data_IF_498867089637
#
_entry.id   IF_498867089637
#
_cell.length_a   1.000
_cell.length_b   1.000
_cell.length_c   1.000
_cell.angle_alpha   90.00
_cell.angle_beta   90.00
_cell.angle_gamma   90.00
#
_symmetry.space_group_name_H-M   'P 1'
#
loop_
_entity.id
_entity.type
_entity.pdbx_description
1 polymer ?
#
# COMPACT_ATOMS: atom_id res chain seq x y z
N UNK A 1 12.41 -3.73 20.69
CA UNK A 1 12.64 -1.76 20.41
C UNK A 1 11.90 -1.79 19.13
N UNK A 2 11.02 -0.77 18.73
CA UNK A 2 10.52 -0.25 17.18
C UNK A 2 11.06 -0.22 16.32
N UNK A 3 11.33 -0.91 15.26
CA UNK A 3 11.91 -0.11 14.23
C UNK A 3 11.85 0.98 13.21
N UNK A 4 12.66 1.75 12.75
CA UNK A 4 12.34 2.98 11.73
C UNK A 4 12.14 2.66 10.66
N UNK A 5 10.33 3.28 9.84
CA UNK A 5 10.24 2.79 9.16
C UNK A 5 9.55 4.25 8.35
N UNK A 6 10.39 4.08 6.69
CA UNK A 6 9.78 5.66 6.70
C UNK A 6 9.13 5.09 5.18
N UNK A 7 8.42 5.93 4.86
CA UNK A 7 7.13 5.98 3.87
C UNK A 7 7.54 7.07 2.79
N UNK A 8 7.30 6.98 1.69
CA UNK A 8 7.02 8.08 0.36
C UNK A 8 5.93 8.35 -0.57
N UNK A 9 5.10 9.21 0.00
CA UNK A 9 3.94 9.01 -1.02
C UNK A 9 2.82 10.47 -0.74
N UNK A 10 1.51 10.29 -1.45
CA UNK A 10 0.45 11.00 -1.30
C UNK A 10 -0.46 10.82 -0.21
N UNK A 11 -0.55 11.81 0.76
CA UNK A 11 -2.17 11.88 1.52
C UNK A 11 -3.34 12.76 0.59
N UNK A 12 -4.26 11.83 0.48
CA UNK A 12 -5.45 12.84 -0.10
C UNK A 12 -6.61 12.67 1.14
N UNK A 13 -7.60 13.83 0.82
CA UNK A 13 -8.38 13.94 1.61
C UNK A 13 -9.37 13.09 0.42
N UNK A 14 -9.95 11.96 1.25
CA UNK A 14 -11.61 11.09 0.81
C UNK A 14 -12.58 11.58 1.51
N UNK A 15 -13.55 12.12 0.46
CA UNK A 15 -14.85 12.30 0.19
C UNK A 15 -15.84 11.17 -0.09
N UNK A 16 -16.41 9.87 1.30
CA UNK A 16 -17.43 9.75 0.80
C UNK A 16 -18.72 9.52 0.78
N UNK A 17 -19.68 9.29 0.38
CA UNK A 17 -20.56 9.36 0.66
C UNK A 17 -21.13 8.74 1.76
N UNK A 18 -22.56 9.13 2.27
CA UNK A 18 -22.71 8.39 3.72
C UNK A 18 -23.17 6.87 2.82
N UNK A 19 -23.12 5.90 4.16
CA UNK A 19 -23.13 4.46 3.52
C UNK A 19 -23.39 3.76 2.14
N UNK A 20 -24.01 3.69 1.42
CA UNK A 20 -24.12 3.06 0.33
C UNK A 20 -24.99 3.86 -0.86
N UNK A 21 -24.98 5.25 -0.27
CA UNK A 21 -25.75 6.26 -1.32
C UNK A 21 -24.97 6.43 -2.41
N UNK A 22 -25.53 7.41 -2.85
CA UNK A 22 -24.64 7.93 -5.18
C UNK A 22 -24.22 9.13 -4.44
N UNK A 23 -23.65 9.69 -5.11
CA UNK A 23 -23.37 11.05 -5.30
C UNK A 23 -24.05 11.71 -5.37
N UNK A 24 -25.19 11.60 -6.79
CA UNK A 24 -26.16 12.22 -7.14
C UNK A 24 -27.32 12.57 -5.77
N UNK A 25 -26.99 11.50 -4.98
CA UNK A 25 -28.34 11.31 -3.69
C UNK A 25 -27.57 12.40 -2.71
N UNK A 26 -26.24 12.21 -2.03
CA UNK A 26 -25.67 12.76 -1.01
C UNK A 26 -25.80 14.29 -0.67
N UNK A 27 -25.98 14.44 0.23
CA UNK A 27 -26.34 15.98 0.43
C UNK A 27 -24.99 16.46 1.75
N UNK A 28 -24.11 15.36 1.76
CA UNK A 28 -23.21 15.30 2.97
C UNK A 28 -21.64 14.11 1.96
N UNK A 29 -20.58 14.78 3.17
CA UNK A 29 -19.45 13.35 2.68
C UNK A 29 -18.79 13.14 4.02
N UNK A 30 -18.48 11.71 4.32
CA UNK A 30 -17.76 11.64 5.39
C UNK A 30 -16.07 12.19 4.99
N UNK A 31 -15.55 12.59 5.77
CA UNK A 31 -14.06 13.17 5.85
C UNK A 31 -13.01 12.22 6.04
N UNK A 32 -12.60 11.91 5.19
CA UNK A 32 -11.20 10.35 5.81
C UNK A 32 -9.80 11.18 5.14
N UNK A 33 -8.76 10.96 5.54
CA UNK A 33 -7.45 11.09 5.22
C UNK A 33 -6.78 9.55 4.86
N UNK A 34 -6.22 9.46 3.48
CA UNK A 34 -5.74 8.26 3.35
C UNK A 34 -4.85 8.62 2.06
N UNK A 35 -4.12 7.24 1.90
CA UNK A 35 -2.86 7.19 0.73
C UNK A 35 -2.22 5.65 0.76
N UNK A 36 -1.93 5.45 -0.32
CA UNK A 36 -1.07 4.13 -0.16
C UNK A 36 -0.26 3.77 0.94
N UNK A 37 0.85 4.48 0.62
CA UNK A 37 2.38 4.66 1.60
C UNK A 37 1.62 5.30 2.81
N UNK A 38 1.14 6.55 2.96
CA UNK A 38 0.69 7.01 4.47
C UNK A 38 -0.44 5.53 5.51
N UNK A 39 -1.46 4.94 4.79
CA UNK A 39 -1.91 3.86 5.15
C UNK A 39 -0.81 2.82 5.55
N UNK A 40 0.26 2.52 5.11
CA UNK A 40 1.23 1.64 5.32
C UNK A 40 1.93 2.36 6.57
N UNK A 41 1.96 3.36 6.55
CA UNK A 41 2.77 4.23 7.68
C UNK A 41 2.00 3.91 9.06
N UNK A 42 0.84 3.93 8.84
CA UNK A 42 -0.01 4.36 10.12
C UNK A 42 -0.23 2.25 10.10
N UNK A 43 -0.07 1.57 9.51
CA UNK A 43 0.12 0.42 10.06
C UNK A 43 1.11 -0.51 10.79
N UNK A 44 2.28 0.14 10.35
CA UNK A 44 3.44 0.06 11.05
C UNK A 44 3.69 0.78 12.51
N UNK A 45 3.09 2.29 12.40
CA UNK A 45 2.75 2.52 13.45
C UNK A 45 1.62 2.20 14.67
N UNK A 46 1.04 1.06 14.52
CA UNK A 46 -0.44 0.62 14.88
C UNK A 46 0.72 -0.43 15.49
N UNK A 47 1.60 -1.29 15.23
CA UNK A 47 2.63 -2.52 15.12
C UNK A 47 3.74 -1.84 16.20
N UNK A 48 3.89 -0.68 16.32
CA UNK A 48 4.38 -0.28 17.74
C UNK A 48 6.27 0.15 17.04
N UNK A 49 6.15 0.14 15.56
CA UNK A 49 7.42 0.48 14.67
C UNK A 49 7.05 2.54 15.10
N UNK A 50 8.33 2.89 14.57
CA UNK A 50 8.66 4.40 14.64
C UNK A 50 8.73 4.73 13.31
N UNK A 51 7.23 5.13 12.92
CA UNK A 51 6.72 5.00 11.43
C UNK A 51 6.98 6.63 11.05
N UNK A 52 7.97 7.10 9.86
CA UNK A 52 7.86 8.39 9.18
C UNK A 52 6.95 8.67 8.12
N UNK A 53 5.94 9.44 7.76
CA UNK A 53 5.72 9.45 6.72
C UNK A 53 6.57 10.74 5.81
N UNK A 54 6.74 10.55 4.92
CA UNK A 54 7.50 11.41 4.01
C UNK A 54 6.32 11.69 2.60
N UNK A 55 6.22 13.45 2.89
CA UNK A 55 5.27 14.36 1.81
C UNK A 55 5.50 15.47 1.76
N UNK A 56 4.60 16.17 1.07
CA UNK A 56 4.64 17.74 1.32
C UNK A 56 2.94 18.15 1.45
N UNK A 57 2.89 19.15 1.87
CA UNK A 57 1.17 19.43 2.36
C UNK A 57 1.03 20.77 2.83
N UNK A 58 0.18 21.34 2.39
CA UNK A 58 -0.18 22.96 2.40
C UNK A 58 0.27 23.38 3.63
N UNK A 59 0.55 24.63 3.61
CA UNK A 59 0.42 25.24 5.27
C UNK A 59 -1.04 25.97 5.73
N UNK A 60 -2.25 25.96 5.06
CA UNK A 60 -3.47 25.89 5.36
C UNK A 60 -4.14 24.58 6.27
N UNK A 61 -5.43 25.04 6.55
CA UNK A 61 -6.23 23.92 7.60
C UNK A 61 -6.65 22.76 6.93
N UNK A 62 -6.78 22.88 6.12
CA UNK A 62 -6.97 21.51 4.93
C UNK A 62 -5.65 20.46 4.91
N UNK A 63 -4.33 21.16 4.63
CA UNK A 63 -2.93 20.27 4.74
C UNK A 63 -2.47 19.54 6.39
N UNK A 64 -3.34 20.98 6.94
CA UNK A 64 -2.94 20.50 8.45
C UNK A 64 -3.85 19.61 9.50
N UNK A 65 -4.78 19.01 8.83
CA UNK A 65 -6.02 18.41 8.92
C UNK A 65 -5.25 16.66 8.76
N UNK A 66 -4.72 16.89 7.59
CA UNK A 66 -4.22 15.43 7.12
C UNK A 66 -3.04 15.30 7.95
N UNK A 67 -2.22 16.06 8.42
CA UNK A 67 -0.76 15.86 9.38
C UNK A 67 -1.71 15.65 10.85
N UNK A 68 -2.41 16.39 11.59
CA UNK A 68 -3.20 15.42 12.27
C UNK A 68 -3.91 14.02 12.42
N UNK A 69 -4.29 13.87 11.16
CA UNK A 69 -4.79 12.97 10.65
C UNK A 69 -3.77 11.40 11.11
N UNK A 70 -2.39 11.53 10.78
CA UNK A 70 -1.49 10.72 11.15
C UNK A 70 -0.81 10.88 12.25
N UNK A 71 -0.36 11.77 12.82
CA UNK A 71 -0.17 12.24 14.52
C UNK A 71 -1.17 11.12 15.07
N UNK A 72 -2.97 11.51 15.07
CA UNK A 72 -3.59 10.76 15.65
C UNK A 72 -3.20 9.57 15.40
N UNK A 73 -2.34 8.28 14.90
CA UNK A 73 -2.61 7.36 14.93
C UNK A 73 -0.76 6.89 14.93
N UNK A 74 -0.02 7.92 15.59
CA UNK A 74 1.21 7.36 16.15
C UNK A 74 2.44 7.68 14.69
N UNK A 75 1.68 8.19 13.57
CA UNK A 75 3.13 8.68 12.76
C UNK A 75 3.93 9.62 12.99
N UNK A 76 4.73 9.68 12.68
CA UNK A 76 5.66 10.37 12.96
C UNK A 76 5.78 11.46 11.47
N UNK A 77 5.96 13.08 11.85
CA UNK A 77 5.27 13.64 11.00
C UNK A 77 6.57 15.02 10.52
N UNK A 78 7.79 14.55 11.24
CA UNK A 78 8.99 15.53 11.03
C UNK A 78 9.39 15.79 9.78
N UNK A 79 9.17 14.59 8.98
CA UNK A 79 9.62 15.11 7.35
C UNK A 79 8.28 15.27 6.30
N UNK A 80 7.38 16.28 7.16
CA UNK A 80 6.10 16.66 6.28
C UNK A 80 6.56 17.89 5.45
N UNK A 81 7.27 18.06 4.78
CA UNK A 81 7.47 19.43 3.94
C UNK A 81 6.40 20.38 4.10
N UNK A 82 6.47 21.31 4.43
CA UNK A 82 5.54 22.76 4.25
C UNK A 82 5.03 23.66 2.83
N UNK A 83 4.55 23.56 2.17
CA UNK A 83 4.22 24.57 1.21
C UNK A 83 3.04 24.05 -0.21
N UNK A 84 3.17 24.54 -1.12
CA UNK A 84 2.14 24.17 -2.71
C UNK A 84 0.72 24.38 -1.66
N UNK A 85 -0.14 24.73 -2.80
CA UNK A 85 -1.65 24.97 -2.08
C UNK A 85 -2.82 24.44 -2.85
N UNK A 86 -2.71 22.78 -2.41
CA UNK A 86 -3.52 21.95 -2.47
C UNK A 86 -3.24 21.06 -2.24
N UNK A 87 -4.19 20.28 -1.77
CA UNK A 87 -3.93 18.95 -0.65
C UNK A 87 -4.54 17.93 -2.06
N UNK A 88 -4.29 16.47 -2.56
CA UNK A 88 -5.28 15.73 -3.14
C UNK A 88 -6.69 15.70 -2.80
N UNK A 89 -7.59 15.24 -3.79
CA UNK A 89 -8.94 14.97 -2.88
C UNK A 89 -9.31 13.82 -3.92
N UNK A 90 -10.21 13.05 -3.11
CA UNK A 90 -10.53 12.14 -3.79
C UNK A 90 -11.99 12.09 -3.40
N UNK A 91 -13.00 11.61 -4.77
CA UNK A 91 -14.61 10.86 -3.91
C UNK A 91 -14.58 9.72 -4.34
N UNK A 92 -15.52 9.09 -3.30
CA UNK A 92 -15.48 7.77 -3.31
C UNK A 92 -17.14 7.37 -3.28
N UNK A 93 -18.05 6.71 -4.04
CA UNK A 93 -19.03 6.27 -3.27
C UNK A 93 -18.95 4.66 -3.07
N UNK A 94 -19.53 3.65 -2.10
CA UNK A 94 -19.33 2.50 -1.96
C UNK A 94 -19.76 1.71 -2.70
N UNK A 95 -19.83 0.91 -2.97
CA UNK A 95 -20.60 -0.07 -3.75
C UNK A 95 -20.91 -1.08 -2.96
N UNK A 96 -21.74 -2.16 -3.54
CA UNK A 96 -22.86 -2.81 -2.66
C UNK A 96 -23.04 -3.59 -4.30
N UNK A 97 -22.91 -4.88 -3.32
CA UNK A 97 -23.14 -6.39 -4.37
C UNK A 97 -22.64 -6.19 -5.60
N UNK A 98 -23.30 -6.68 -6.79
CA UNK A 98 -22.94 -6.45 -8.40
C UNK A 98 -22.59 -5.08 -8.22
N UNK A 99 -22.88 -3.51 -7.80
CA UNK A 99 -22.43 -2.10 -7.97
C UNK A 99 -21.39 -1.82 -7.23
N UNK A 100 -20.12 -1.73 -8.49
CA UNK A 100 -19.12 -1.35 -7.51
C UNK A 100 -18.49 -0.32 -7.33
N UNK A 101 -17.53 -0.61 -5.94
CA UNK A 101 -17.47 1.06 -5.67
C UNK A 101 -17.02 2.06 -6.83
N UNK A 102 -17.72 3.44 -6.97
CA UNK A 102 -16.55 4.32 -7.89
C UNK A 102 -15.96 5.44 -6.58
N UNK A 103 -14.69 6.11 -7.91
CA UNK A 103 -13.98 6.78 -7.26
C UNK A 103 -13.88 7.90 -8.84
N UNK A 104 -13.83 9.39 -8.06
CA UNK A 104 -13.66 10.47 -8.73
C UNK A 104 -12.57 11.21 -8.35
N UNK A 105 -11.11 11.39 -8.89
CA UNK A 105 -10.11 12.09 -8.57
C UNK A 105 -10.15 13.70 -8.54
N UNK A 106 -9.62 14.19 -7.77
CA UNK A 106 -9.18 15.82 -7.77
C UNK A 106 -7.89 16.09 -7.35
N UNK A 107 -6.98 15.13 -7.70
CA UNK A 107 -5.55 15.12 -7.06
C UNK A 107 -4.05 15.62 -7.78
N UNK A 108 -4.75 16.08 -9.24
CA UNK A 108 -3.69 16.73 -10.03
C UNK A 108 -3.66 18.07 -9.12
N UNK A 109 -1.88 19.01 -9.11
CA UNK A 109 -1.32 20.05 -8.58
C UNK A 109 -1.43 20.25 -7.27
N UNK A 110 -1.76 18.62 -6.79
CA UNK A 110 -1.49 18.44 -5.14
C UNK A 110 -0.06 18.88 -4.48
N UNK A 111 0.15 19.51 -3.66
CA UNK A 111 1.79 19.86 -2.65
C UNK A 111 2.87 18.84 -3.60
N UNK A 112 2.91 17.60 -3.30
CA UNK A 112 3.46 16.70 -3.31
C UNK A 112 3.57 16.60 -4.85
N UNK A 113 2.70 16.37 -5.88
CA UNK A 113 2.90 16.65 -7.30
C UNK A 113 3.77 17.31 -7.67
N UNK A 114 3.97 18.53 -7.07
CA UNK A 114 4.68 19.69 -7.56
C UNK A 114 5.70 19.89 -6.27
N UNK A 115 6.07 18.90 -5.68
CA UNK A 115 7.38 19.24 -4.70
C UNK A 115 8.71 19.05 -5.74
N UNK A 116 9.87 19.81 -4.78
CA UNK A 116 11.10 19.84 -5.21
C UNK A 116 12.01 19.40 -4.50
N UNK A 117 12.94 18.44 -5.45
CA UNK A 117 14.11 17.84 -4.73
C UNK A 117 14.81 18.52 -3.38
N UNK A 118 14.61 19.73 -3.31
CA UNK A 118 14.96 20.71 -2.25
C UNK A 118 14.12 20.93 -0.69
N UNK A 119 13.16 20.40 -1.02
CA UNK A 119 11.59 20.05 -0.14
C UNK A 119 12.39 19.08 1.04
N UNK A 120 13.32 17.76 0.55
CA UNK A 120 13.77 17.06 1.43
C UNK A 120 15.06 16.56 1.39
N UNK A 121 15.61 16.66 2.98
CA UNK A 121 16.95 16.14 2.91
C UNK A 121 17.10 14.58 2.92
N UNK A 122 16.48 13.91 1.58
CA UNK A 122 16.86 12.32 2.05
C UNK A 122 17.86 11.55 2.53
N UNK A 123 19.16 11.82 2.90
CA UNK A 123 20.12 11.48 3.57
C UNK A 123 19.49 11.66 4.84
N UNK A 124 19.55 12.66 5.22
CA UNK A 124 18.95 13.08 7.06
C UNK A 124 17.32 11.91 7.51
N UNK A 125 16.40 11.88 5.97
CA UNK A 125 15.93 10.91 6.38
C UNK A 125 15.86 9.86 6.36
N UNK A 126 16.97 8.89 6.11
CA UNK A 126 17.19 7.44 5.94
C UNK A 126 18.01 6.66 6.88
N UNK A 127 18.61 8.39 7.52
CA UNK A 127 19.34 7.93 8.50
C UNK A 127 19.20 6.80 9.59
N UNK A 128 19.62 5.72 9.93
CA UNK A 128 19.53 4.75 11.33
C UNK A 128 17.83 4.20 10.60
N UNK A 129 17.34 4.46 9.54
CA UNK A 129 16.28 3.79 8.98
C UNK A 129 16.32 2.10 8.76
N UNK A 130 15.16 1.32 9.32
CA UNK A 130 15.26 0.00 8.84
C UNK A 130 15.04 -0.48 7.24
N UNK A 131 13.93 0.00 7.04
CA UNK A 131 13.24 0.30 6.18
C UNK A 131 12.49 1.26 5.19
N UNK A 132 12.73 1.41 3.90
CA UNK A 132 11.53 2.30 3.08
C UNK A 132 10.84 1.64 2.22
N UNK A 133 9.14 2.08 2.50
CA UNK A 133 8.54 1.73 1.57
C UNK A 133 7.79 3.16 0.27
N UNK A 134 8.35 2.63 -0.89
CA UNK A 134 7.10 3.54 -1.47
C UNK A 134 6.01 2.79 -2.30
N UNK A 135 5.01 3.18 -3.24
CA UNK A 135 4.48 2.46 -4.13
C UNK A 135 4.24 3.36 -5.61
N UNK A 136 4.16 2.62 -6.99
CA UNK A 136 3.71 2.97 -8.12
C UNK A 136 3.27 3.87 -8.19
N UNK A 137 1.90 4.33 -7.02
CA UNK A 137 1.69 5.57 -7.27
C UNK A 137 2.56 6.63 -7.26
N UNK A 138 3.37 7.02 -6.18
CA UNK A 138 4.07 7.99 -6.29
C UNK A 138 5.09 8.82 -6.99
N UNK A 139 5.89 7.61 -8.15
CA UNK A 139 6.41 8.17 -9.25
C UNK A 139 5.24 8.38 -10.34
N UNK A 140 4.22 8.18 -10.42
CA UNK A 140 3.07 8.18 -11.35
C UNK A 140 1.69 9.15 -11.27
N UNK A 141 2.63 10.14 -10.19
CA UNK A 141 1.15 11.66 -10.29
C UNK A 141 2.03 12.70 -10.97
N UNK A 142 3.75 12.43 -11.07
CA UNK A 142 4.04 13.53 -12.00
C UNK A 142 5.58 13.15 -12.11
N UNK A 143 6.25 13.58 -13.22
CA UNK A 143 7.85 13.46 -13.18
C UNK A 143 8.80 14.01 -12.24
N UNK A 144 7.81 14.84 -11.12
CA UNK A 144 8.70 15.70 -10.20
C UNK A 144 8.65 14.49 -8.86
N UNK A 145 7.24 14.06 -8.58
CA UNK A 145 7.27 12.45 -7.89
C UNK A 145 8.26 11.49 -8.00
N UNK A 146 8.31 11.28 -9.44
CA UNK A 146 9.37 10.49 -9.65
C UNK A 146 10.48 10.33 -9.71
N UNK A 147 11.22 11.60 -10.05
CA UNK A 147 12.29 12.05 -9.38
C UNK A 147 12.74 12.06 -7.96
N UNK A 148 11.72 12.60 -7.46
CA UNK A 148 11.74 12.20 -5.45
C UNK A 148 11.70 10.75 -5.64
N UNK A 149 11.33 9.85 -6.02
CA UNK A 149 11.27 8.43 -5.54
C UNK A 149 12.48 8.10 -5.84
N UNK A 150 13.44 8.55 -6.85
CA UNK A 150 14.47 7.82 -7.58
C UNK A 150 15.71 8.45 -6.15
N UNK A 151 15.30 9.59 -6.01
CA UNK A 151 15.96 10.47 -4.89
C UNK A 151 16.15 9.63 -3.55
N UNK A 152 15.24 9.16 -3.10
CA UNK A 152 14.91 8.81 -1.90
C UNK A 152 15.25 7.02 -1.99
N UNK A 153 14.82 6.17 -3.22
CA UNK A 153 15.71 5.05 -3.18
C UNK A 153 17.08 4.65 -3.02
N UNK A 154 18.28 6.22 -3.94
CA UNK A 154 19.33 6.35 -3.55
C UNK A 154 19.91 6.08 -2.33
N UNK A 155 19.00 7.30 -1.92
CA UNK A 155 19.80 7.76 -0.60
C UNK A 155 19.56 6.77 0.30
N UNK A 156 18.22 5.65 0.31
CA UNK A 156 17.82 4.04 1.19
C UNK A 156 18.95 3.18 0.73
N UNK A 157 19.84 3.16 -0.15
CA UNK A 157 20.55 2.26 -0.44
C UNK A 157 21.53 2.63 -0.15
N UNK A 158 22.44 4.10 -0.26
CA UNK A 158 23.62 4.77 0.27
C UNK A 158 23.70 4.47 1.83
N UNK A 159 22.36 4.18 2.75
CA UNK A 159 22.41 3.82 4.05
C UNK A 159 22.00 2.59 4.36
N UNK A 160 22.38 1.36 3.61
CA UNK A 160 22.02 0.26 3.54
C UNK A 160 20.43 0.09 4.20
N UNK A 161 19.09 0.75 3.99
CA UNK A 161 17.93 0.34 4.20
C UNK A 161 17.57 -0.17 3.09
N UNK A 162 16.55 -1.69 3.86
CA UNK A 162 16.28 -2.27 2.95
C UNK A 162 14.67 -1.55 2.37
N UNK A 163 14.05 -1.98 1.11
CA UNK A 163 13.38 -0.95 -0.10
C UNK A 163 12.20 -1.88 0.28
N UNK A 164 11.31 -1.55 -0.26
CA UNK A 164 10.15 -2.36 -0.87
C UNK A 164 9.22 -1.56 -1.34
N UNK A 165 8.59 -2.30 -2.55
CA UNK A 165 7.46 -1.59 -3.28
C UNK A 165 6.83 -2.07 -3.24
N UNK A 166 5.19 -1.53 -3.36
CA UNK A 166 3.86 -2.06 -4.40
C UNK A 166 3.72 -1.02 -5.53
N UNK A 167 4.04 -2.51 -6.52
CA UNK A 167 3.65 -1.88 -8.03
C UNK A 167 2.48 -0.75 -8.17
N UNK A 168 1.60 -1.50 -7.57
CA UNK A 168 0.39 -0.78 -7.68
C UNK A 168 -0.58 0.00 -8.61
N UNK A 169 -0.23 -0.55 -9.98
CA UNK A 169 -0.64 -0.15 -11.22
C UNK A 169 -2.00 0.59 -11.46
N UNK A 170 -1.75 2.14 -11.72
CA UNK A 170 -3.27 2.42 -12.18
C UNK A 170 -3.27 3.33 -13.18
N UNK A 171 -4.27 2.70 -14.31
CA UNK A 171 -4.48 2.83 -15.76
C UNK A 171 -4.97 4.39 -16.20
N UNK A 172 -5.20 4.66 -14.71
CA UNK A 172 -5.63 6.95 -14.87
C UNK A 172 -4.38 7.66 -14.78
N UNK A 173 -3.33 7.39 -13.75
CA UNK A 173 -2.56 8.26 -13.92
C UNK A 173 -1.22 8.03 -15.01
N UNK A 174 -0.98 6.49 -15.72
CA UNK A 174 0.01 6.64 -16.64
C UNK A 174 -0.49 5.35 -17.66
N UNK A 175 0.00 5.21 -18.65
CA UNK A 175 0.19 4.10 -19.70
C UNK A 175 1.17 3.16 -19.29
N UNK A 176 0.90 2.00 -20.04
CA UNK A 176 1.75 0.79 -19.64
C UNK A 176 3.95 1.16 -20.04
N UNK A 177 3.75 2.06 -21.17
CA UNK A 177 4.85 2.29 -21.28
C UNK A 177 5.82 3.58 -20.19
N UNK A 178 5.10 4.54 -20.59
CA UNK A 178 5.75 5.49 -19.04
C UNK A 178 5.87 4.89 -17.63
N UNK A 179 4.89 3.90 -17.02
CA UNK A 179 5.00 2.78 -16.20
C UNK A 179 6.53 2.21 -16.31
N UNK A 180 6.49 1.26 -17.17
CA UNK A 180 7.73 0.10 -17.36
C UNK A 180 8.92 1.71 -17.78
N UNK A 181 8.96 2.55 -18.26
CA UNK A 181 10.27 3.56 -18.79
C UNK A 181 10.86 3.45 -16.89
N UNK A 182 9.85 4.41 -15.90
CA UNK A 182 10.61 4.90 -14.89
C UNK A 182 10.36 3.30 -13.88
N UNK A 183 9.36 2.79 -13.86
CA UNK A 183 9.32 1.36 -12.68
C UNK A 183 10.78 0.46 -12.96
N UNK A 184 11.01 -0.15 -13.99
CA UNK A 184 12.12 -0.77 -14.31
C UNK A 184 13.51 -0.36 -13.79
N UNK A 185 13.73 0.96 -14.42
CA UNK A 185 15.23 1.63 -13.44
C UNK A 185 15.17 1.33 -11.66
N UNK A 186 13.78 1.93 -11.10
CA UNK A 186 14.22 1.88 -9.91
C UNK A 186 13.98 0.65 -9.33
N UNK A 187 14.19 -0.88 -9.80
CA UNK A 187 13.99 -1.77 -9.30
C UNK A 187 15.23 -2.27 -8.68
N UNK A 188 16.46 -1.09 -9.36
CA UNK A 188 17.91 -1.94 -8.91
C UNK A 188 18.00 -1.40 -7.15
N UNK A 189 17.32 -1.05 -6.89
CA UNK A 189 17.42 -0.59 -5.58
C UNK A 189 16.10 -1.13 -4.61
N UNK A 190 15.39 -2.23 -5.06
CA UNK A 190 14.25 -2.73 -4.22
C UNK A 190 14.79 -4.32 -3.89
N UNK A 191 14.42 -4.24 -2.20
CA UNK A 191 14.44 -5.84 -2.24
C UNK A 191 13.58 -6.74 -2.10
N UNK A 192 12.26 -5.91 -1.53
CA UNK A 192 10.87 -6.32 -1.69
C UNK A 192 9.96 -6.13 -2.82
N UNK A 193 9.74 -6.78 -3.20
CA UNK A 193 8.57 -6.48 -4.30
C UNK A 193 6.83 -6.81 -4.22
N UNK A 194 6.07 -6.39 -4.08
CA UNK A 194 5.00 -6.56 -3.38
C UNK A 194 4.04 -5.94 -5.06
N UNK A 195 3.22 -7.33 -5.25
CA UNK A 195 2.18 -6.53 -6.39
C UNK A 195 1.51 -7.83 -6.98
N UNK A 196 0.79 -7.59 -7.61
CA UNK A 196 -0.10 -8.93 -8.56
C UNK A 196 0.41 -9.25 -10.05
N UNK A 197 -0.26 -10.01 -10.63
CA UNK A 197 0.16 -10.79 -11.70
C UNK A 197 -0.04 -9.54 -13.02
N UNK A 198 -0.98 -8.56 -12.97
CA UNK A 198 -1.47 -7.85 -13.76
C UNK A 198 -0.33 -6.41 -13.45
N UNK A 199 -0.17 -5.76 -12.50
CA UNK A 199 0.94 -5.22 -12.19
C UNK A 199 2.43 -5.77 -12.50
N UNK A 200 2.61 -6.76 -12.32
CA UNK A 200 4.01 -7.49 -12.96
C UNK A 200 4.49 -7.15 -14.39
N UNK A 201 3.37 -7.55 -15.24
CA UNK A 201 2.85 -7.31 -16.55
C UNK A 201 2.82 -5.84 -16.74
N UNK A 202 2.20 -4.89 -16.30
CA UNK A 202 2.65 -3.83 -16.66
C UNK A 202 3.34 -2.52 -16.37
N UNK A 203 3.78 -2.86 -15.04
CA UNK A 203 5.12 -2.09 -14.29
C UNK A 203 6.38 -2.80 -15.32
N UNK A 204 6.81 -4.14 -14.91
CA UNK A 204 7.74 -4.57 -14.90
C UNK A 204 7.84 -5.22 -16.30
N UNK A 205 6.91 -6.09 -17.52
CA UNK A 205 7.05 -6.63 -18.32
C UNK A 205 6.93 -8.10 -18.34
N UNK A 206 6.72 -8.84 -17.36
CA UNK A 206 6.77 -9.94 -17.04
C UNK A 206 5.24 -10.39 -16.76
N UNK A 207 4.97 -11.18 -18.30
CA UNK A 207 3.83 -11.66 -18.59
C UNK A 207 3.99 -13.00 -18.16
N UNK A 208 2.56 -13.94 -17.73
CA UNK A 208 2.40 -15.33 -17.68
C UNK A 208 2.82 -15.80 -19.07
N UNK A 209 2.91 -17.44 -18.97
CA UNK A 209 3.50 -17.57 -20.61
C UNK A 209 1.91 -18.49 -20.70
N UNK A 210 0.68 -18.85 -19.73
CA UNK A 210 -0.57 -18.97 -20.19
C UNK A 210 -1.64 -17.61 -19.89
N UNK A 211 -2.69 -18.28 -20.92
CA UNK A 211 -3.75 -17.42 -20.83
C UNK A 211 -4.61 -17.29 -19.60
N UNK A 212 -4.31 -16.24 -18.86
CA UNK A 212 -5.01 -16.27 -17.09
C UNK A 212 -6.45 -15.42 -17.65
N UNK A 213 -7.08 -15.83 -18.57
CA UNK A 213 -8.62 -15.24 -19.42
C UNK A 213 -9.95 -16.23 -18.01
N UNK A 214 -9.19 -17.21 -17.43
CA UNK A 214 -9.92 -18.19 -16.86
C UNK A 214 -10.74 -18.46 -15.59
N UNK A 215 -10.10 -17.17 -14.32
CA UNK A 215 -10.51 -17.30 -13.49
C UNK A 215 -10.53 -17.89 -12.25
N UNK A 216 -9.78 -18.99 -12.96
CA UNK A 216 -8.71 -20.11 -11.92
C UNK A 216 -7.16 -19.28 -11.50
N UNK A 217 -7.16 -18.65 -10.47
CA UNK A 217 -5.35 -18.64 -10.25
C UNK A 217 -4.81 -19.95 -10.19
N UNK A 218 -4.23 -20.21 -11.39
CA UNK A 218 -2.92 -20.81 -11.49
C UNK A 218 -1.72 -20.56 -10.65
N UNK A 219 -1.65 -21.31 -9.98
CA UNK A 219 -0.53 -20.92 -8.83
C UNK A 219 0.94 -21.27 -9.29
N UNK A 220 0.83 -22.13 -10.90
CA UNK A 220 2.07 -22.03 -11.00
C UNK A 220 2.57 -21.60 -12.08
N UNK A 221 2.02 -20.90 -12.89
CA UNK A 221 1.62 -19.52 -13.47
C UNK A 221 2.68 -18.09 -12.76
N UNK A 222 1.81 -17.99 -12.09
CA UNK A 222 2.56 -16.86 -10.58
C UNK A 222 3.90 -17.38 -10.03
N UNK A 223 4.34 -18.33 -9.94
CA UNK A 223 5.68 -18.79 -9.61
C UNK A 223 6.69 -18.62 -10.67
N UNK A 224 6.69 -18.69 -12.11
CA UNK A 224 7.33 -18.48 -12.96
C UNK A 224 7.62 -16.90 -13.03
N UNK A 225 7.05 -16.26 -12.71
CA UNK A 225 7.03 -14.81 -12.69
C UNK A 225 8.05 -14.44 -11.76
N UNK A 226 7.50 -14.83 -10.47
CA UNK A 226 8.50 -14.50 -9.39
C UNK A 226 9.71 -14.60 -9.39
N UNK A 227 9.91 -15.96 -9.95
CA UNK A 227 11.39 -16.63 -10.00
C UNK A 227 12.17 -16.07 -11.25
N UNK A 228 11.03 -15.26 -12.38
CA UNK A 228 11.98 -14.20 -13.55
C UNK A 228 12.59 -13.20 -13.16
N UNK A 229 11.41 -12.34 -12.15
CA UNK A 229 11.50 -11.03 -11.56
C UNK A 229 12.83 -11.44 -10.55
N UNK A 230 12.70 -11.99 -9.47
CA UNK A 230 13.78 -11.90 -8.35
C UNK A 230 14.80 -12.17 -9.07
N UNK A 231 15.13 -13.15 -10.12
CA UNK A 231 16.37 -13.10 -11.27
C UNK A 231 16.49 -12.39 -11.65
N UNK A 232 15.86 -11.31 -12.62
CA UNK A 232 16.19 -9.80 -13.24
C UNK A 232 16.54 -8.62 -12.25
N UNK A 233 16.14 -8.89 -11.79
CA UNK A 233 16.24 -7.74 -10.14
C UNK A 233 16.98 -7.66 -8.87
N UNK A 234 17.20 -8.70 -9.03
CA UNK A 234 17.51 -9.83 -7.65
C UNK A 234 16.96 -9.35 -5.84
N UNK A 235 15.22 -9.24 -6.25
CA UNK A 235 14.74 -9.27 -5.45
C UNK A 235 14.54 -10.37 -4.38
N UNK A 236 14.98 -10.41 -3.16
CA UNK A 236 15.18 -11.16 -1.83
C UNK A 236 13.51 -11.54 -1.77
N UNK A 237 12.78 -10.93 -1.63
CA UNK A 237 10.90 -11.22 -1.45
C UNK A 237 10.55 -10.72 -2.65
N UNK A 238 9.52 -11.73 -3.71
CA UNK A 238 8.50 -11.45 -4.59
C UNK A 238 7.08 -11.93 -3.49
N UNK A 239 6.32 -10.65 -3.63
CA UNK A 239 4.76 -11.37 -2.96
C UNK A 239 3.67 -10.99 -3.78
N UNK A 240 3.09 -11.82 -3.83
CA UNK A 240 1.16 -10.89 -4.57
C UNK A 240 0.30 -11.50 -4.08
N UNK A 241 -0.49 -10.89 -3.27
CA UNK A 241 -2.36 -10.76 -3.38
C UNK A 241 -3.12 -11.63 -4.19
N UNK A 242 -3.58 -12.89 -4.17
CA UNK A 242 -4.40 -13.55 -4.59
C UNK A 242 -6.37 -13.38 -4.14
N UNK A 243 -6.48 -12.27 -4.93
CA UNK A 243 -8.28 -11.35 -4.50
C UNK A 243 -8.98 -12.50 -5.57
N UNK A 244 -9.89 -13.21 -5.18
CA UNK A 244 -11.01 -13.19 -5.58
C UNK A 244 -11.61 -12.47 -5.43
N UNK A 245 -12.39 -11.60 -6.55
CA UNK A 245 -13.90 -10.92 -6.64
C UNK A 245 -14.98 -11.27 -6.90
N UNK A 246 -16.25 -11.56 -6.19
CA UNK A 246 -17.49 -12.64 -6.18
C UNK A 246 -18.39 -10.80 -6.36
N UNK A 247 -18.38 -10.33 -5.61
CA UNK A 247 -18.53 -8.69 -5.63
C UNK A 247 -18.02 -7.42 -5.08
N UNK A 248 -18.81 -6.31 -4.74
CA UNK A 248 -18.58 -5.65 -3.88
C UNK A 248 -18.37 -5.69 -2.67
N UNK A 249 -19.51 -6.40 -1.80
CA UNK A 249 -19.18 -7.04 -0.87
C UNK A 249 -19.02 -8.30 -0.38
N UNK A 250 -18.06 -9.18 -1.36
CA UNK A 250 -17.73 -10.30 -0.76
C UNK A 250 -16.24 -10.56 -1.72
N UNK A 251 -15.27 -10.83 -1.06
CA UNK A 251 -14.18 -11.81 -1.62
C UNK A 251 -13.51 -12.46 -1.09
N UNK A 252 -12.61 -13.56 -1.76
CA UNK A 252 -11.95 -14.33 -1.11
C UNK A 252 -10.21 -13.55 -1.27
N UNK A 253 -9.86 -13.99 -0.29
CA UNK A 253 -8.57 -13.19 0.44
C UNK A 253 -7.34 -14.22 0.51
N UNK A 254 -6.48 -14.09 -0.14
CA UNK A 254 -4.78 -14.74 0.20
C UNK A 254 -3.71 -14.21 -0.60
N UNK A 255 -2.47 -14.68 -0.32
CA UNK A 255 -1.42 -14.26 -0.66
C UNK A 255 -0.71 -15.36 -0.86
N UNK A 256 0.79 -14.97 -1.66
CA UNK A 256 1.91 -15.79 -1.66
C UNK A 256 3.24 -15.22 -1.89
N UNK A 257 4.15 -15.74 -0.98
CA UNK A 257 5.66 -15.02 -0.95
C UNK A 257 6.29 -15.89 -1.92
N UNK A 258 7.53 -15.82 -2.32
CA UNK A 258 8.87 -16.15 -2.65
C UNK A 258 10.07 -15.51 -2.14
N UNK A 259 10.69 -15.88 -1.57
CA UNK A 259 12.56 -15.34 -0.80
C UNK A 259 13.67 -16.01 -1.91
N UNK A 260 13.15 -16.36 -2.92
CA UNK A 260 14.42 -17.24 -4.00
C UNK A 260 14.81 -18.63 -3.87
N UNK A 261 14.31 -19.28 -2.72
CA UNK A 261 14.30 -20.39 -3.33
C UNK A 261 12.64 -21.76 -2.72
N UNK A 262 11.95 -20.79 -1.86
CA UNK A 262 10.67 -22.00 -1.79
C UNK A 262 9.93 -20.26 -1.51
N UNK A 263 8.53 -21.42 -2.10
CA UNK A 263 7.56 -20.58 -2.19
C UNK A 263 6.45 -20.69 -0.60
N UNK A 264 5.76 -19.70 -0.46
CA UNK A 264 4.24 -20.37 0.65
C UNK A 264 3.51 -19.28 0.69
N UNK A 265 2.32 -20.16 0.00
CA UNK A 265 1.14 -19.93 0.16
C UNK A 265 0.07 -19.60 1.47
N UNK A 266 -0.58 -18.23 1.89
CA UNK A 266 -1.37 -18.33 3.18
C UNK A 266 -2.68 -19.02 3.13
N UNK A 267 -3.37 -19.39 4.19
CA UNK A 267 -4.51 -18.96 4.32
C UNK A 267 -5.47 -18.36 3.68
N UNK A 268 -6.23 -18.77 3.27
CA UNK A 268 -7.58 -17.81 2.71
C UNK A 268 -8.71 -17.58 3.37
N UNK A 269 -8.88 -16.06 3.44
CA UNK A 269 -10.43 -15.42 4.05
C UNK A 269 -11.48 -15.54 3.03
N UNK A 270 -12.51 -15.67 3.66
CA UNK A 270 -13.83 -15.34 2.87
C UNK A 270 -14.65 -14.06 3.81
N UNK A 271 -14.08 -13.17 3.02
CA UNK A 271 -14.74 -11.69 3.57
C UNK A 271 -16.09 -11.42 3.09
N UNK A 272 -16.63 -11.44 4.31
CA UNK A 272 -18.40 -11.24 3.43
C UNK A 272 -19.40 -11.24 5.00
N UNK A 273 -19.99 -9.68 4.90
CA UNK A 273 -20.01 -9.06 3.90
C UNK A 273 -18.30 -8.14 4.47
N UNK A 274 -18.04 -7.08 3.07
CA UNK A 274 -16.86 -6.09 3.08
C UNK A 274 -17.30 -5.22 3.81
N UNK A 275 -17.22 -4.31 4.69
CA UNK A 275 -17.67 -2.98 4.95
C UNK A 275 -16.97 -1.85 4.35
N UNK A 276 -15.21 -1.87 4.25
CA UNK A 276 -14.48 -0.73 3.43
C UNK A 276 -12.84 -1.81 3.07
N UNK A 277 -13.22 -1.99 1.63
CA UNK A 277 -12.09 -2.27 1.09
C UNK A 277 -11.03 -1.34 0.56
N UNK A 278 -11.00 0.32 0.84
CA UNK A 278 -9.91 1.07 0.57
C UNK A 278 -9.03 0.90 1.70
N UNK A 279 -7.87 0.75 1.58
CA UNK A 279 -6.53 0.69 2.52
C UNK A 279 -6.69 -0.86 2.49
N UNK A 280 -6.91 -2.06 1.93
CA UNK A 280 -6.92 -3.44 2.21
C UNK A 280 -5.69 -4.01 1.84
N UNK A 281 -5.23 -3.31 0.55
CA UNK A 281 -3.76 -3.45 -0.18
C UNK A 281 -2.67 -3.35 0.62
N UNK A 282 -2.97 -2.21 1.63
CA UNK A 282 -1.62 -0.86 1.87
C UNK A 282 -1.73 -1.57 3.15
N UNK A 283 -2.82 -2.08 4.15
CA UNK A 283 -2.66 -3.26 5.13
C UNK A 283 -1.72 -4.08 5.42
N UNK A 284 -2.14 -4.79 3.86
CA UNK A 284 -1.09 -6.20 3.63
C UNK A 284 0.37 -5.41 3.40
N UNK A 285 0.28 -4.73 2.77
CA UNK A 285 2.39 -4.27 2.74
C UNK A 285 2.40 -3.68 4.44
N UNK A 286 1.69 -2.84 4.94
CA UNK A 286 1.91 -3.12 6.45
C UNK A 286 2.61 -4.08 6.91
N UNK A 287 1.71 -4.78 7.05
CA UNK A 287 2.00 -6.13 7.63
C UNK A 287 2.84 -6.90 6.91
N UNK A 288 3.35 -7.32 5.60
CA UNK A 288 4.49 -7.52 5.45
C UNK A 288 5.77 -6.90 6.04
N UNK A 289 5.64 -5.54 6.14
CA UNK A 289 6.71 -5.06 6.86
C UNK A 289 7.12 -5.30 8.17
N UNK A 290 6.08 -5.71 9.13
CA UNK A 290 5.81 -5.80 10.30
C UNK A 290 5.88 -7.13 10.55
N UNK A 291 5.69 -8.08 9.17
CA UNK A 291 5.97 -9.59 9.55
C UNK A 291 7.53 -9.77 9.27
N UNK A 292 7.72 -9.52 8.33
CA UNK A 292 9.05 -9.48 7.83
C UNK A 292 10.25 -9.18 8.69
N UNK A 293 10.19 -8.00 10.10
CA UNK A 293 10.90 -7.42 10.62
C UNK A 293 10.98 -7.85 12.35
N UNK A 294 9.75 -8.77 12.24
CA UNK A 294 9.47 -9.26 13.83
C UNK A 294 9.05 -10.95 13.64
N UNK A 295 8.90 -11.56 12.81
CA UNK A 295 8.28 -12.92 12.70
C UNK A 295 9.36 -14.04 11.97
N UNK A 296 9.63 -15.30 12.75
CA UNK A 296 11.09 -15.82 12.41
C UNK A 296 11.17 -16.73 11.16
N UNK A 297 10.08 -16.52 10.36
CA UNK A 297 10.31 -17.20 8.66
C UNK A 297 9.25 -16.34 7.61
N UNK A 298 9.22 -16.32 6.93
CA UNK A 298 8.22 -15.63 5.42
C UNK A 298 7.07 -16.18 5.67
N UNK A 299 6.88 -17.32 5.91
CA UNK A 299 5.24 -18.22 6.23
C UNK A 299 4.52 -17.26 7.29
N UNK A 300 5.16 -17.27 8.32
CA UNK A 300 5.14 -16.20 9.67
C UNK A 300 4.57 -14.84 9.06
N UNK A 301 5.42 -14.23 8.27
CA UNK A 301 5.18 -12.81 8.08
C UNK A 301 3.94 -12.85 7.41
N UNK A 302 3.69 -13.79 6.33
CA UNK A 302 2.80 -13.39 5.26
C UNK A 302 1.25 -13.51 5.86
N UNK A 303 1.41 -14.79 6.57
CA UNK A 303 0.06 -15.16 7.71
C UNK A 303 -0.53 -13.67 8.33
N UNK A 304 0.35 -13.56 8.92
CA UNK A 304 0.44 -12.02 10.00
C UNK A 304 -0.39 -10.79 9.06
N UNK A 305 0.41 -10.30 7.27
CA UNK A 305 -0.19 -9.34 6.78
C UNK A 305 -1.73 -10.16 6.00
N UNK A 306 -1.65 -11.41 5.54
CA UNK A 306 -3.02 -11.55 5.20
C UNK A 306 -4.29 -11.35 5.91
N UNK A 307 -4.13 -11.72 7.76
CA UNK A 307 -5.10 -11.41 8.50
C UNK A 307 -5.23 -10.21 8.72
N UNK A 308 -3.99 -9.62 8.68
CA UNK A 308 -4.23 -8.12 8.94
C UNK A 308 -4.90 -7.29 7.69
N UNK A 309 -4.79 -7.93 6.84
CA UNK A 309 -5.44 -7.12 5.53
C UNK A 309 -6.96 -7.69 5.48
N UNK A 310 -7.21 -9.36 6.14
CA UNK A 310 -8.35 -9.33 5.98
C UNK A 310 -9.30 -8.62 6.71
N UNK A 311 -8.91 -8.26 8.68
CA UNK A 311 -9.33 -7.85 9.27
C UNK A 311 -9.50 -5.65 8.62
N UNK A 312 -8.42 -5.35 8.20
CA UNK A 312 -8.62 -4.09 7.42
C UNK A 312 -10.32 -4.46 6.76
N UNK A 313 -10.59 -4.82 5.71
CA UNK A 313 -11.45 -5.11 4.76
C UNK A 313 -13.51 -4.39 6.10
N UNK A 314 -12.77 -5.01 7.50
CA UNK A 314 -14.13 -4.68 8.43
C UNK A 314 -14.30 -3.23 9.02
N UNK A 315 -12.89 -2.85 8.57
CA UNK A 315 -12.85 -1.06 9.07
C UNK A 315 -13.53 -0.10 8.28
N UNK A 316 -13.63 0.63 8.88
CA UNK A 316 -14.42 2.51 7.92
C UNK A 316 -13.03 2.86 7.76
N UNK A 317 -13.18 3.92 5.91
CA UNK A 317 -11.59 4.23 6.34
C UNK A 317 -10.49 3.85 5.49
N UNK A 318 -9.44 4.31 5.40
CA UNK A 318 -8.62 4.09 4.83
C UNK A 318 -6.91 3.25 5.36
N UNK A 319 -7.22 3.74 6.59
CA UNK A 319 -6.01 3.62 7.93
C UNK A 319 -6.35 2.26 8.52
N UNK A 320 -5.11 0.73 8.83
CA UNK A 320 -5.87 -0.25 9.13
C UNK A 320 -5.40 0.23 11.17
N UNK A 321 -6.58 -0.16 11.87
CA UNK A 321 -6.47 0.04 13.01
C UNK A 321 -6.38 -1.10 13.52
N UNK A 322 -6.26 -2.55 13.54
CA UNK A 322 -6.18 -3.44 13.93
C UNK A 322 -4.87 -3.68 14.25
N UNK A 323 -4.91 -4.24 16.04
CA UNK A 323 -3.82 -4.43 16.95
C UNK A 323 -3.26 -5.65 16.18
N UNK A 324 -1.72 -5.75 16.87
CA UNK A 324 -0.84 -7.29 16.72
C UNK A 324 -1.65 -8.07 17.31
N UNK A 325 -2.40 -8.19 18.64
CA UNK A 325 -3.06 -8.98 19.37
C UNK A 325 -4.32 -9.96 18.18
N UNK A 326 -5.03 -8.54 17.58
CA UNK A 326 -6.74 -9.14 17.17
C UNK A 326 -5.64 -10.03 15.73
N UNK A 327 -4.33 -9.31 15.09
CA UNK A 327 -4.40 -10.06 13.90
C UNK A 327 -3.49 -11.70 14.33
N UNK A 328 -2.37 -11.62 15.08
CA UNK A 328 -2.07 -12.59 16.12
C UNK A 328 -3.30 -13.76 16.11
N UNK A 329 -4.69 -13.63 16.67
CA UNK A 329 -5.42 -14.31 16.99
C UNK A 329 -6.45 -14.73 16.10
N UNK A 330 -6.58 -13.95 14.88
CA UNK A 330 -7.31 -14.50 13.72
C UNK A 330 -6.08 -15.23 12.28
N UNK A 331 -4.78 -14.69 12.66
CA UNK A 331 -3.89 -15.46 12.12
C UNK A 331 -3.43 -17.03 12.84
N UNK A 332 -3.69 -17.38 14.00
CA UNK A 332 -4.13 -18.62 15.11
C UNK A 332 -4.73 -19.13 14.64
N UNK A 333 -6.08 -18.74 13.38
CA UNK A 333 -7.43 -19.54 13.47
C UNK A 333 -8.63 -18.94 14.38
N UNK A 334 -8.87 -18.08 15.07
CA UNK A 334 -10.12 -17.40 15.74
C UNK A 334 -10.33 -16.35 14.89
N UNK A 335 -11.66 -17.09 13.88
CA UNK A 335 -12.41 -16.47 12.94
C UNK A 335 -13.80 -16.37 13.52
N UNK A 336 -13.84 -16.84 14.95
CA UNK A 336 -15.41 -16.57 15.51
C UNK A 336 -16.35 -15.74 15.85
N UNK A 337 -15.32 -14.15 15.86
CA UNK A 337 -16.22 -12.72 16.26
C UNK A 337 -17.06 -13.01 17.17
N UNK A 338 -16.65 -13.76 18.31
CA UNK A 338 -17.06 -13.78 19.61
C UNK A 338 -16.75 -12.06 20.27
N UNK A 339 -17.60 -12.08 21.31
CA UNK A 339 -17.19 -11.16 22.04
C UNK A 339 -15.83 -11.44 23.18
N UNK A 340 -14.97 -11.21 22.55
CA UNK A 340 -13.35 -10.86 23.79
C UNK A 340 -13.67 -9.64 24.85
N UNK A 341 -13.09 -10.25 26.25
CA UNK A 341 -13.35 -9.52 27.64
C UNK A 341 -12.04 -9.50 28.35
#
# INVERSE_FOLDING_TARGET
MGKKVVTLGEIMLRLSTPGNTRFVQSDSFDVVYGGGEANVAVSCANYGHDAYFVTKLPKHEIGQSAVNALRKYGVKTDFIARGGDRVGIYYLETGASMRPSKVIYDRAHSAIAEADAADFDFDAIMEGADWFHWSGITPAISDKAAELTRLACEAAKRHGVTVSVDLNFRKKLWTKEKAQSIMKPLMQYVDVCIGNEEDAELCLGFKPDADVEGGKTDAEGYKGIFKAMAKEFGFKYVISTLRESFSATHNGWKAMIYNGEEFYESKRYDINPIIDRVGGGDSFSGGIIHGLLTKPNQGAALEFAVAASALKHTINGDFNLVSVEEVEALAGGDASGRVQR
#
